data_IF_468132024288
#
_entry.id   IF_468132024288
#
_cell.length_a   1.000
_cell.length_b   1.000
_cell.length_c   1.000
_cell.angle_alpha   90.00
_cell.angle_beta   90.00
_cell.angle_gamma   90.00
#
_symmetry.space_group_name_H-M   'P 1'
#
loop_
_entity.id
_entity.type
_entity.pdbx_description
1 polymer ?
#
# COMPACT_ATOMS: atom_id res chain seq x y z
N UNK A 1 -24.93 8.99 -10.67
CA UNK A 1 -23.99 8.24 -9.12
C UNK A 1 -22.92 9.28 -8.97
N UNK A 2 -22.78 9.42 -7.76
CA UNK A 2 -20.71 8.90 -8.20
C UNK A 2 -20.09 7.80 -8.59
N UNK A 3 -18.79 8.29 -9.09
CA UNK A 3 -18.54 6.92 -9.55
C UNK A 3 -18.14 6.48 -8.52
N UNK A 4 -18.16 5.21 -8.19
CA UNK A 4 -17.72 4.82 -7.15
C UNK A 4 -16.17 4.87 -7.41
N UNK A 5 -15.60 4.27 -6.10
CA UNK A 5 -13.85 4.44 -5.92
C UNK A 5 -13.93 2.81 -5.60
N UNK A 6 -12.96 2.15 -6.28
CA UNK A 6 -12.46 0.59 -6.01
C UNK A 6 -11.27 0.95 -4.76
N UNK A 7 -11.70 0.65 -4.02
CA UNK A 7 -10.21 0.89 -2.49
C UNK A 7 -10.52 -0.63 -1.73
N UNK A 8 -9.00 -1.14 -1.44
CA UNK A 8 -8.78 -1.80 -0.34
C UNK A 8 -9.49 -0.99 0.96
N UNK A 9 -8.35 0.05 0.57
CA UNK A 9 -8.70 0.95 2.03
C UNK A 9 -8.89 2.03 1.78
N UNK A 10 -9.70 2.47 2.47
CA UNK A 10 -10.80 4.12 1.87
C UNK A 10 -10.62 4.99 3.23
N UNK A 11 -9.76 5.82 2.76
CA UNK A 11 -9.61 7.42 4.15
C UNK A 11 -10.19 8.21 3.30
N UNK A 12 -11.47 8.30 4.60
CA UNK A 12 -11.50 9.82 4.56
C UNK A 12 -11.23 11.15 5.36
N UNK A 13 -9.89 11.40 4.64
CA UNK A 13 -9.40 12.44 4.80
C UNK A 13 -10.02 13.33 6.01
N UNK A 14 -10.38 13.77 7.11
CA UNK A 14 -10.64 15.00 7.82
C UNK A 14 -9.54 15.48 8.30
N UNK A 15 -9.39 17.05 7.84
CA UNK A 15 -8.73 18.38 8.67
C UNK A 15 -8.47 18.07 9.85
N UNK A 16 -7.44 18.21 10.66
CA UNK A 16 -7.07 17.85 12.11
C UNK A 16 -7.32 16.69 12.79
N UNK A 17 -7.71 15.71 12.33
CA UNK A 17 -8.08 14.86 13.09
C UNK A 17 -6.75 13.54 11.96
N UNK A 18 -6.03 12.74 13.34
CA UNK A 18 -4.68 12.13 12.84
C UNK A 18 -5.25 10.54 12.14
N UNK A 19 -5.31 10.35 11.18
CA UNK A 19 -5.48 8.25 10.69
C UNK A 19 -4.14 7.52 10.81
N UNK A 20 -4.18 6.78 11.26
CA UNK A 20 -3.13 5.54 11.32
C UNK A 20 -3.57 4.41 10.65
N UNK A 21 -2.77 3.89 9.25
CA UNK A 21 -3.25 3.38 8.39
C UNK A 21 -1.28 2.56 8.38
N UNK A 22 -1.15 1.76 9.20
CA UNK A 22 0.29 0.84 9.46
C UNK A 22 -0.20 -0.70 9.52
N UNK A 23 0.99 -1.46 9.51
CA UNK A 23 0.82 -2.85 9.44
C UNK A 23 -0.33 -3.62 8.47
N UNK A 24 -0.57 -2.90 7.58
CA UNK A 24 -1.72 -3.72 6.66
C UNK A 24 -1.34 -4.55 5.96
N UNK A 25 -1.55 -5.68 5.29
CA UNK A 25 -1.56 -6.40 4.11
C UNK A 25 -3.09 -6.08 3.11
N UNK A 26 -2.79 -5.79 1.76
CA UNK A 26 -3.79 -4.91 1.25
C UNK A 26 -3.20 -6.01 -0.37
N UNK A 27 -4.27 -6.79 -0.97
CA UNK A 27 -3.86 -7.45 -2.16
C UNK A 27 -5.15 -7.46 -3.28
N UNK A 28 -4.61 -6.56 -4.14
CA UNK A 28 -5.82 -6.35 -5.21
C UNK A 28 -6.12 -7.04 -6.28
N UNK A 29 -6.60 -8.21 -6.61
CA UNK A 29 -6.32 -8.56 -7.64
C UNK A 29 -7.70 -9.09 -8.56
N UNK A 30 -7.68 -9.66 -9.81
CA UNK A 30 -8.74 -9.89 -10.88
C UNK A 30 -8.85 -8.46 -11.86
N UNK A 31 -9.82 -9.38 -12.85
CA UNK A 31 -10.19 -8.57 -13.51
C UNK A 31 -11.79 -7.57 -13.00
N UNK A 32 -11.12 -6.20 -13.19
CA UNK A 32 -12.06 -5.35 -12.89
C UNK A 32 -13.49 -5.31 -14.35
N UNK A 33 -13.10 -6.08 -15.09
CA UNK A 33 -14.10 -6.11 -16.53
C UNK A 33 -14.21 -4.74 -17.70
N UNK A 34 -14.69 -4.87 -18.68
CA UNK A 34 -14.41 -4.55 -19.77
C UNK A 34 -15.18 -3.13 -20.34
N UNK A 35 -15.76 -2.13 -19.26
CA UNK A 35 -16.96 -1.18 -19.96
C UNK A 35 -15.78 -0.04 -19.67
N UNK A 36 -15.82 0.65 -21.00
CA UNK A 36 -15.79 1.44 -21.72
C UNK A 36 -14.46 2.69 -21.02
N UNK A 37 -15.27 3.31 -19.87
CA UNK A 37 -14.64 4.27 -18.69
C UNK A 37 -14.45 3.42 -17.97
N UNK A 38 -13.70 2.75 -17.42
CA UNK A 38 -13.50 2.28 -15.96
C UNK A 38 -13.03 3.69 -15.04
N UNK A 39 -12.88 3.79 -13.53
CA UNK A 39 -12.74 4.43 -12.62
C UNK A 39 -11.63 4.06 -12.56
N UNK A 40 -9.93 4.19 -11.84
CA UNK A 40 -8.80 3.59 -11.17
C UNK A 40 -9.21 3.08 -10.15
N UNK A 41 -8.15 2.14 -9.81
CA UNK A 41 -8.42 1.17 -8.36
C UNK A 41 -7.27 1.50 -7.52
N UNK A 42 -7.19 1.72 -5.78
CA UNK A 42 -6.58 1.46 -4.93
C UNK A 42 -6.16 0.99 -4.17
N UNK A 43 -4.98 0.38 -3.88
CA UNK A 43 -4.78 -0.81 -2.47
C UNK A 43 -5.27 0.43 -1.70
N UNK A 44 -4.44 1.34 -1.22
CA UNK A 44 -4.73 2.63 -0.93
C UNK A 44 -5.31 4.25 -1.08
N UNK A 45 -6.47 4.66 -0.92
CA UNK A 45 -6.94 6.19 -1.84
C UNK A 45 -7.16 6.40 -0.33
N UNK A 46 -6.52 7.63 -0.19
CA UNK A 46 -7.08 9.22 1.15
C UNK A 46 -7.24 10.20 0.29
N UNK A 47 -8.62 10.41 0.88
CA UNK A 47 -9.59 11.80 0.04
C UNK A 47 -8.75 12.92 1.63
N UNK A 48 -9.76 14.14 1.24
CA UNK A 48 -9.41 15.18 1.82
C UNK A 48 -8.17 16.07 1.64
N UNK A 49 -8.56 17.67 1.75
CA UNK A 49 -7.23 18.39 1.65
C UNK A 49 -5.93 18.56 3.01
N UNK A 50 -5.21 17.84 2.36
CA UNK A 50 -4.11 18.08 3.69
C UNK A 50 -4.58 16.91 4.85
N UNK A 51 -5.39 16.19 4.66
CA UNK A 51 -5.14 15.24 5.88
C UNK A 51 -3.73 15.15 6.63
N UNK A 52 -4.09 14.71 7.89
CA UNK A 52 -2.96 14.31 8.66
C UNK A 52 -2.77 12.49 9.20
N UNK A 53 -2.25 11.61 7.80
CA UNK A 53 -1.79 10.13 7.81
C UNK A 53 -1.00 9.81 8.02
N UNK A 54 -0.84 9.14 8.84
CA UNK A 54 0.35 7.75 9.10
C UNK A 54 0.12 6.38 8.31
N UNK A 55 1.13 6.49 7.49
CA UNK A 55 1.09 4.94 6.69
C UNK A 55 2.40 4.50 6.63
N UNK A 56 2.34 3.40 7.61
CA UNK A 56 3.40 3.04 7.79
C UNK A 56 3.78 1.35 7.42
N UNK A 57 4.63 0.81 6.86
CA UNK A 57 4.50 -0.67 7.00
C UNK A 57 3.49 -1.73 6.21
N UNK A 58 2.93 -0.61 5.61
CA UNK A 58 1.49 -1.50 4.84
C UNK A 58 2.14 -2.10 3.30
N UNK A 59 1.94 -3.65 3.15
CA UNK A 59 2.24 -3.87 2.05
C UNK A 59 0.87 -3.54 1.76
N UNK A 60 1.04 -2.79 0.45
CA UNK A 60 0.11 -2.47 -0.38
C UNK A 60 -0.22 -2.83 -2.26
N UNK A 61 -0.44 -3.90 -2.75
CA UNK A 61 -0.39 -4.89 -3.38
C UNK A 61 -1.19 -4.98 -4.78
N UNK A 62 -1.15 -4.58 -5.88
CA UNK A 62 -2.52 -4.49 -6.92
C UNK A 62 -2.04 -5.60 -7.89
N UNK A 63 -2.78 -6.30 -8.74
CA UNK A 63 -2.35 -6.99 -10.06
C UNK A 63 -3.78 -6.69 -10.77
N UNK A 64 -4.85 -5.82 -10.48
CA UNK A 64 -5.85 -5.42 -10.81
C UNK A 64 -5.56 -5.77 -12.43
N UNK A 65 -7.12 -6.38 -13.62
CA UNK A 65 -6.73 -6.05 -14.96
C UNK A 65 -8.06 -5.08 -15.12
N UNK A 66 -7.82 -4.01 -16.28
CA UNK A 66 -9.18 -3.98 -16.47
C UNK A 66 -8.59 -3.32 -18.23
N UNK A 67 -10.14 -3.61 -19.07
CA UNK A 67 -10.67 -3.36 -19.95
C UNK A 67 -10.73 -2.18 -20.49
N UNK A 68 -10.62 -1.18 -19.40
CA UNK A 68 -11.15 0.59 -19.13
C UNK A 68 -10.51 1.56 -20.45
N UNK A 69 -9.80 1.14 -20.92
CA UNK A 69 -8.34 2.15 -21.35
C UNK A 69 -7.44 2.49 -20.87
N UNK A 70 -6.67 3.56 -20.77
CA UNK A 70 -5.23 4.22 -20.70
C UNK A 70 -5.89 4.63 -19.21
N UNK A 71 -6.85 5.11 -18.76
CA UNK A 71 -7.58 5.48 -17.20
C UNK A 71 -7.59 4.61 -16.22
N UNK A 72 -8.30 3.74 -16.89
CA UNK A 72 -8.43 2.49 -15.79
C UNK A 72 -6.86 1.88 -14.96
N UNK A 73 -6.10 2.33 -14.45
CA UNK A 73 -4.95 2.05 -13.69
C UNK A 73 -5.14 1.64 -12.64
N UNK A 74 -4.30 0.70 -11.75
CA UNK A 74 -4.12 0.31 -10.46
C UNK A 74 -3.58 0.93 -9.60
N UNK A 75 -3.66 1.57 -8.71
CA UNK A 75 -2.49 2.22 -7.87
C UNK A 75 -2.27 1.36 -6.55
N UNK A 76 -0.74 1.40 -6.07
CA UNK A 76 -0.79 1.09 -4.84
C UNK A 76 -1.40 2.01 -3.96
N UNK A 77 -1.05 3.38 -4.15
CA UNK A 77 -1.78 4.55 -3.44
C UNK A 77 -1.96 5.48 -4.02
N UNK A 78 -3.00 6.20 -3.69
CA UNK A 78 -3.64 7.46 -4.69
C UNK A 78 -3.95 8.29 -3.30
N UNK A 79 -4.20 9.43 -3.69
CA UNK A 79 -4.18 10.87 -2.97
C UNK A 79 -5.01 12.07 -3.83
N UNK A 80 -5.71 12.65 -2.89
CA UNK A 80 -6.42 13.80 -3.72
C UNK A 80 -5.02 15.05 -3.16
N UNK A 81 -4.43 15.06 -2.49
CA UNK A 81 -4.07 16.23 -1.82
C UNK A 81 -2.63 16.35 -2.55
N UNK A 82 -2.05 17.15 -3.37
CA UNK A 82 -1.08 17.84 -3.90
C UNK A 82 0.14 18.23 -3.25
N UNK A 83 0.03 18.48 -1.80
CA UNK A 83 1.04 19.13 -0.85
C UNK A 83 0.94 17.57 0.27
N UNK A 84 2.12 17.32 0.67
CA UNK A 84 2.59 16.23 1.53
C UNK A 84 2.72 16.39 3.18
N UNK A 85 3.16 17.82 3.47
CA UNK A 85 3.34 18.05 4.69
C UNK A 85 2.46 17.55 5.84
N UNK A 86 1.48 16.52 5.84
CA UNK A 86 1.13 15.95 6.92
C UNK A 86 0.97 14.43 6.85
N UNK A 87 1.57 14.13 5.47
CA UNK A 87 1.78 12.68 4.94
C UNK A 87 2.86 11.97 6.47
N UNK A 88 2.86 11.30 7.09
CA UNK A 88 3.94 10.58 7.49
C UNK A 88 4.03 8.96 7.07
N UNK A 89 4.79 9.02 6.03
CA UNK A 89 5.38 7.50 5.14
C UNK A 89 6.30 7.29 4.84
N UNK A 90 6.51 5.89 5.61
CA UNK A 90 7.53 5.37 5.32
C UNK A 90 7.48 3.80 5.59
N UNK A 91 8.65 2.62 5.16
CA UNK A 91 9.06 1.51 5.24
C UNK A 91 7.41 0.91 4.70
N UNK A 92 6.43 0.92 3.71
CA UNK A 92 5.48 0.76 3.12
C UNK A 92 6.28 -0.38 2.12
N UNK A 93 5.70 -1.17 1.53
CA UNK A 93 5.75 -1.94 0.27
C UNK A 93 4.34 -1.17 -1.04
N UNK A 94 4.77 -1.06 -2.46
CA UNK A 94 4.11 -0.14 -3.13
C UNK A 94 4.27 -0.81 -4.34
N UNK A 95 3.45 -2.27 -4.58
CA UNK A 95 3.31 -2.88 -5.98
C UNK A 95 2.06 -2.93 -6.61
N UNK A 96 2.48 -2.61 -7.23
CA UNK A 96 1.59 -2.76 -9.14
C UNK A 96 1.94 -3.01 -10.09
N UNK A 97 1.61 -4.46 -10.10
CA UNK A 97 1.81 -5.20 -11.31
C UNK A 97 0.52 -5.19 -12.28
N UNK A 98 1.10 -5.73 -13.71
CA UNK A 98 0.27 -5.96 -14.85
C UNK A 98 0.71 -5.12 -15.56
N UNK A 99 -0.79 -5.44 -16.78
CA UNK A 99 -1.39 -3.95 -17.70
C UNK A 99 -1.61 -2.92 -17.27
N UNK A 100 -2.14 -2.45 -16.15
CA UNK A 100 -2.92 -1.53 -15.73
C UNK A 100 -2.03 -0.65 -14.52
N UNK A 101 -0.80 -1.30 -14.63
CA UNK A 101 0.15 -0.90 -13.30
C UNK A 101 -0.10 1.15 -13.29
N UNK A 102 -0.24 1.38 -12.09
CA UNK A 102 0.07 2.84 -12.15
C UNK A 102 0.92 3.51 -11.17
N UNK A 103 0.97 2.16 -9.63
CA UNK A 103 1.94 2.08 -8.76
C UNK A 103 1.49 3.69 -7.75
N UNK A 104 2.01 4.76 -7.88
CA UNK A 104 1.19 6.07 -7.14
C UNK A 104 0.59 7.21 -7.88
N UNK A 105 0.31 8.04 -7.24
CA UNK A 105 -0.77 8.95 -8.02
C UNK A 105 -1.45 9.75 -6.76
N UNK A 106 -1.26 11.13 -6.93
CA UNK A 106 -1.78 12.24 -6.29
C UNK A 106 -2.52 13.65 -6.51
N UNK A 107 -2.91 14.28 -6.25
CA UNK A 107 -4.42 15.19 -6.84
C UNK A 107 -5.61 14.97 -7.39
N UNK A 108 -5.46 13.61 -7.47
CA UNK A 108 -6.90 13.29 -7.96
C UNK A 108 -7.25 11.94 -7.76
N UNK A 109 -8.30 11.39 -7.66
CA UNK A 109 -8.56 9.58 -7.60
C UNK A 109 -9.26 9.43 -8.92
N UNK A 110 -9.73 10.50 -9.60
CA UNK A 110 -10.75 10.19 -10.69
C UNK A 110 -9.53 9.77 -12.17
N UNK A 111 -9.96 8.89 -12.89
CA UNK A 111 -9.73 8.95 -14.06
C UNK A 111 -8.98 9.97 -15.05
N UNK A 112 -7.75 9.97 -15.99
CA UNK A 112 -7.47 11.12 -16.39
C UNK A 112 -7.03 12.37 -15.92
N UNK A 113 -7.23 12.51 -14.61
CA UNK A 113 -6.57 13.88 -13.66
C UNK A 113 -6.05 13.14 -13.20
N UNK A 114 -5.02 14.36 -12.21
CA UNK A 114 -3.85 13.80 -11.02
C UNK A 114 -2.55 13.75 -11.60
N UNK A 115 -1.53 13.26 -10.63
CA UNK A 115 -0.09 13.07 -10.84
C UNK A 115 0.31 11.85 -10.68
N UNK A 116 0.98 11.25 -12.06
CA UNK A 116 1.04 10.04 -11.86
C UNK A 116 2.88 9.78 -11.48
N UNK A 117 3.29 8.91 -10.30
CA UNK A 117 4.48 8.47 -10.37
C UNK A 117 4.96 7.54 -10.34
N UNK A 118 5.64 7.04 -11.36
CA UNK A 118 6.19 5.58 -11.89
C UNK A 118 7.00 4.50 -11.58
N UNK A 119 7.86 5.49 -10.13
CA UNK A 119 8.80 4.39 -9.11
C UNK A 119 8.75 5.00 -7.34
N UNK A 120 9.45 4.68 -6.84
CA UNK A 120 9.50 4.82 -5.38
C UNK A 120 10.29 6.00 -5.15
N UNK A 121 11.32 6.45 -6.20
CA UNK A 121 12.06 7.15 -6.09
C UNK A 121 11.42 8.50 -6.60
N UNK A 122 10.51 8.15 -7.57
CA UNK A 122 9.92 9.62 -8.11
C UNK A 122 8.61 10.17 -7.16
N UNK A 123 8.43 8.92 -6.40
CA UNK A 123 7.50 8.90 -4.98
C UNK A 123 8.02 9.93 -4.10
N UNK A 124 9.42 9.23 -3.42
CA UNK A 124 9.98 10.10 -2.63
C UNK A 124 10.37 11.11 -2.90
N UNK A 125 10.67 11.73 -3.88
CA UNK A 125 11.03 13.23 -3.99
C UNK A 125 10.27 13.89 -3.98
N UNK A 126 8.36 13.42 -4.19
CA UNK A 126 7.35 13.96 -3.50
C UNK A 126 7.13 13.93 -2.68
N UNK A 127 7.17 12.65 -1.82
CA UNK A 127 6.70 12.80 -0.18
C UNK A 127 8.51 12.11 0.45
N UNK A 128 9.02 13.35 1.16
CA UNK A 128 10.16 13.54 1.61
C UNK A 128 10.31 12.72 2.39
N UNK A 129 9.69 12.38 3.49
CA UNK A 129 9.65 10.94 4.70
C UNK A 129 9.25 9.84 4.16
N UNK A 130 9.41 9.34 2.72
CA UNK A 130 8.93 7.81 2.25
C UNK A 130 10.57 7.40 1.28
N UNK A 131 11.39 7.07 2.43
CA UNK A 131 13.09 6.61 1.91
C UNK A 131 13.36 5.18 2.19
N UNK A 132 12.62 4.44 3.24
CA UNK A 132 12.59 3.30 3.10
C UNK A 132 11.52 2.25 2.95
N UNK A 133 10.97 3.06 1.98
CA UNK A 133 9.80 2.24 1.28
C UNK A 133 10.60 1.28 -0.24
N UNK A 134 9.86 0.05 0.14
CA UNK A 134 9.84 -0.90 -1.04
C UNK A 134 9.09 -0.74 -2.50
N UNK A 135 9.56 -1.35 -3.41
CA UNK A 135 8.48 -1.33 -4.79
C UNK A 135 8.60 -3.06 -5.59
N UNK A 136 8.13 -3.71 -4.79
CA UNK A 136 8.79 -5.26 -4.78
C UNK A 136 7.59 -6.36 -4.65
N UNK A 137 7.52 -7.32 -5.26
CA UNK A 137 6.66 -8.28 -5.11
C UNK A 137 6.57 -8.50 -3.52
N UNK A 138 5.62 -8.60 -3.11
CA UNK A 138 5.56 -9.24 -1.35
C UNK A 138 5.38 -10.96 -1.45
N UNK A 139 5.47 -11.55 -2.54
CA UNK A 139 5.66 -13.24 -2.50
C UNK A 139 4.84 -13.48 -1.64
N UNK A 140 3.26 -13.78 -1.42
CA UNK A 140 2.56 -13.72 -0.55
C UNK A 140 2.16 -15.71 -1.33
N UNK A 141 1.80 -16.28 -0.01
CA UNK A 141 1.50 -17.49 -0.25
C UNK A 141 0.58 -17.47 -1.26
N UNK A 142 -0.81 -16.98 -1.36
CA UNK A 142 -1.63 -16.86 -2.49
C UNK A 142 -2.79 -15.82 -2.52
N UNK A 143 -3.11 -15.29 -3.65
CA UNK A 143 -4.18 -14.27 -3.52
C UNK A 143 -5.14 -14.30 -2.62
N UNK A 144 -5.59 -15.08 -1.82
CA UNK A 144 -6.43 -15.35 -1.07
C UNK A 144 -6.10 -15.75 0.64
N UNK A 145 -4.39 -15.95 0.61
CA UNK A 145 -3.68 -16.37 1.59
C UNK A 145 -2.79 -15.43 1.49
N UNK A 146 -2.34 -14.19 2.30
CA UNK A 146 -1.68 -13.22 2.34
C UNK A 146 -0.25 -13.03 3.47
N UNK A 147 -0.41 -14.68 3.88
CA UNK A 147 0.82 -14.70 4.74
C UNK A 147 2.21 -14.43 4.17
N UNK A 148 2.96 -13.81 4.19
CA UNK A 148 4.31 -13.90 3.37
C UNK A 148 5.15 -15.61 3.15
N UNK A 149 5.40 -15.24 2.22
CA UNK A 149 6.83 -16.90 1.71
C UNK A 149 8.12 -16.39 2.76
N UNK A 150 9.04 -17.17 2.81
CA UNK A 150 10.20 -17.13 3.49
C UNK A 150 10.99 -16.46 3.10
N UNK A 151 10.85 -16.54 1.36
CA UNK A 151 12.42 -15.49 0.96
C UNK A 151 11.38 -14.19 0.42
N UNK A 152 10.08 -13.97 1.11
CA UNK A 152 9.87 -12.24 0.69
C UNK A 152 10.81 -11.08 1.30
N UNK A 153 10.84 -10.32 0.35
CA UNK A 153 11.67 -9.22 0.65
C UNK A 153 11.22 -8.37 2.00
N UNK A 154 9.98 -8.50 2.31
CA UNK A 154 9.29 -7.74 3.20
C UNK A 154 9.32 -8.21 4.49
N UNK A 155 10.15 -9.39 4.96
CA UNK A 155 10.58 -9.88 6.15
C UNK A 155 11.85 -8.77 6.42
N UNK A 156 11.79 -8.52 7.97
CA UNK A 156 12.38 -7.67 8.75
C UNK A 156 12.73 -6.50 8.20
N UNK A 157 12.10 -6.40 7.22
CA UNK A 157 12.00 -4.51 6.31
C UNK A 157 11.49 -3.63 6.94
N UNK A 158 10.72 -3.84 8.01
CA UNK A 158 9.76 -2.64 8.85
C UNK A 158 10.58 -1.81 9.28
N UNK A 159 9.57 -1.03 10.40
CA UNK A 159 9.67 -0.40 11.78
C UNK A 159 8.90 -0.49 12.55
N UNK A 160 9.10 -0.65 14.20
CA UNK A 160 8.15 -0.76 14.67
C UNK A 160 7.23 0.51 15.13
N UNK A 161 5.65 0.14 14.66
CA UNK A 161 4.81 0.58 15.17
C UNK A 161 3.99 0.80 16.63
N UNK A 162 4.05 2.01 17.38
CA UNK A 162 3.67 2.05 18.51
C UNK A 162 2.30 1.50 18.49
N UNK A 163 1.74 0.46 19.75
CA UNK A 163 0.95 -0.23 19.95
C UNK A 163 0.10 -1.14 19.30
N UNK A 164 0.89 -1.67 18.33
CA UNK A 164 0.85 -2.36 17.57
C UNK A 164 1.99 -3.76 17.35
N UNK A 165 1.66 -4.71 18.99
CA UNK A 165 2.63 -5.31 18.68
C UNK A 165 2.63 -6.98 18.57
N UNK A 166 1.13 -6.95 17.87
CA UNK A 166 0.68 -8.61 17.63
C UNK A 166 0.36 -8.22 16.18
N UNK A 167 0.41 -9.34 15.33
CA UNK A 167 0.00 -9.11 13.99
C UNK A 167 -1.30 -9.67 13.87
N UNK A 168 -1.43 -10.32 12.38
CA UNK A 168 -3.16 -10.24 11.84
C UNK A 168 -3.06 -12.07 12.86
N UNK A 169 -2.86 -12.92 13.43
CA UNK A 169 -2.36 -14.20 13.84
C UNK A 169 -1.93 -14.38 15.25
N UNK A 170 -1.87 -12.96 15.50
CA UNK A 170 -1.56 -12.86 17.19
C UNK A 170 -0.11 -13.22 17.42
N UNK A 171 1.04 -13.14 16.65
CA UNK A 171 2.02 -13.36 16.44
C UNK A 171 2.82 -12.05 16.78
N UNK A 172 3.66 -12.06 17.84
CA UNK A 172 4.51 -11.12 18.25
C UNK A 172 5.15 -10.98 17.09
N UNK A 173 5.38 -9.25 16.68
CA UNK A 173 5.87 -8.75 15.92
C UNK A 173 7.73 -7.96 16.65
N UNK A 174 8.62 -8.32 15.52
CA UNK A 174 9.72 -7.98 15.93
C UNK A 174 9.85 -6.29 16.56
N UNK A 175 10.42 -6.49 17.50
CA UNK A 175 10.60 -5.12 17.98
C UNK A 175 11.32 -4.05 17.60
N UNK A 176 11.95 -4.85 16.28
CA UNK A 176 13.39 -3.64 16.06
C UNK A 176 13.41 -3.69 14.38
N UNK A 177 12.81 -4.61 13.77
CA UNK A 177 12.56 -5.17 12.57
C UNK A 177 11.56 -5.51 11.86
N UNK A 178 10.00 -5.32 11.91
CA UNK A 178 9.33 -6.14 12.19
C UNK A 178 8.96 -6.50 10.50
N UNK A 179 8.07 -7.13 10.25
CA UNK A 179 7.66 -7.54 8.64
C UNK A 179 7.26 -6.40 7.90
N UNK A 180 7.29 -6.34 6.89
CA UNK A 180 6.38 -4.75 6.27
C UNK A 180 4.75 -5.72 6.13
N UNK A 181 3.66 -5.44 6.56
CA UNK A 181 2.17 -5.95 5.92
C UNK A 181 1.80 -6.66 7.48
N UNK A 182 0.73 -7.11 7.35
CA UNK A 182 -0.11 -7.69 8.28
C UNK A 182 0.33 -9.26 9.16
N UNK A 183 1.40 -9.60 8.13
CA UNK A 183 1.95 -10.96 8.51
C UNK A 183 3.54 -10.70 9.32
N UNK A 184 3.79 -11.52 10.29
CA UNK A 184 4.90 -11.44 10.79
C UNK A 184 5.83 -12.92 10.64
N UNK A 185 6.82 -13.03 9.93
CA UNK A 185 7.63 -13.91 9.72
C UNK A 185 8.28 -14.32 10.57
N UNK A 186 8.24 -14.81 11.84
CA UNK A 186 8.76 -15.44 12.63
C UNK A 186 9.96 -16.18 12.30
N UNK A 187 11.45 -15.86 12.70
CA UNK A 187 12.42 -16.26 12.21
C UNK A 187 12.41 -17.85 13.15
N UNK A 188 12.32 -19.41 12.56
CA UNK A 188 12.73 -20.72 13.53
C UNK A 188 13.32 -20.56 14.81
N UNK A 189 13.01 -20.15 15.72
CA UNK A 189 13.80 -20.71 16.74
C UNK A 189 14.45 -22.50 16.96
N UNK A 190 14.49 -22.99 16.01
CA UNK A 190 14.74 -24.07 16.18
C UNK A 190 16.27 -24.46 16.31
N UNK A 191 16.58 -24.76 17.98
CA UNK A 191 17.87 -24.93 18.62
C UNK A 191 18.47 -25.78 18.00
N UNK A 192 19.23 -25.40 16.81
CA UNK A 192 20.26 -26.95 16.88
C UNK A 192 20.98 -27.15 18.03
N UNK A 193 20.43 -27.94 18.43
CA UNK A 193 21.54 -29.06 19.38
C UNK A 193 22.70 -29.62 18.65
N UNK A 194 23.95 -28.95 18.96
CA UNK A 194 24.96 -29.13 18.61
C UNK A 194 25.24 -30.63 20.02
#
# INVERSE_FOLDING_TARGET
TSPDIVAGIFVAGVAGVSTRVVHNSVAMTGDRGTVAMQTPSFALAVTGTNPRVEVKDNALSTTQTSGGGVNAKSYAIGMVTTTFANLDSNFNDFFAGGANAGLFRSGSLAGGAGTDYATVAAWGAAVSDDASSLQVDPLYVSATDLHLQPTSPLIAAGAPAAGVTVDFDNEGRSATAPAIGADEVLADLSITKT
#
